data_IF_193167930108
#
_entry.id   IF_193167930108
#
_cell.length_a   1.000
_cell.length_b   1.000
_cell.length_c   1.000
_cell.angle_alpha   90.00
_cell.angle_beta   90.00
_cell.angle_gamma   90.00
#
_symmetry.space_group_name_H-M   'P 1'
#
loop_
_entity.id
_entity.type
_entity.pdbx_description
1 polymer ?
#
# COMPACT_ATOMS: atom_id res chain seq x y z
N UNK A 1 1.75 -40.48 46.16
CA UNK A 1 1.84 -40.88 44.60
C UNK A 1 0.91 -40.80 43.66
N UNK A 2 -0.49 -41.23 44.31
CA UNK A 2 -1.90 -40.88 43.37
C UNK A 2 -2.18 -39.56 42.92
N UNK A 3 -2.16 -38.60 43.76
CA UNK A 3 -2.48 -37.11 43.67
C UNK A 3 -1.65 -36.16 42.97
N UNK A 4 -0.13 -36.72 42.55
CA UNK A 4 0.84 -36.28 41.68
C UNK A 4 0.18 -36.74 40.49
N UNK A 5 -0.02 -37.62 40.23
CA UNK A 5 -0.18 -38.16 38.73
C UNK A 5 -1.61 -37.76 38.53
N UNK A 6 -2.36 -37.28 39.43
CA UNK A 6 -3.93 -36.39 38.54
C UNK A 6 -3.71 -35.17 38.42
N UNK A 7 -2.51 -34.44 39.25
CA UNK A 7 -1.76 -33.23 38.89
C UNK A 7 -1.61 -32.97 37.30
N UNK A 8 -0.20 -33.67 37.28
CA UNK A 8 -0.09 -34.25 35.68
C UNK A 8 -0.91 -34.10 34.81
N UNK A 9 -1.89 -35.03 35.04
CA UNK A 9 -3.10 -35.63 33.52
C UNK A 9 -3.75 -33.99 33.24
N UNK A 10 -4.32 -33.24 34.43
CA UNK A 10 -4.64 -31.83 34.71
C UNK A 10 -4.01 -30.97 33.90
N UNK A 11 -2.86 -31.06 34.34
CA UNK A 11 -1.70 -30.39 33.60
C UNK A 11 -1.74 -30.19 31.85
N UNK A 12 -1.44 -31.34 31.55
CA UNK A 12 -1.28 -32.18 30.18
C UNK A 12 -2.86 -31.81 29.58
N UNK A 13 -3.94 -31.84 29.72
CA UNK A 13 -5.20 -31.40 29.50
C UNK A 13 -5.57 -29.86 29.20
N UNK A 14 -4.71 -29.62 30.29
CA UNK A 14 -4.80 -27.82 30.33
C UNK A 14 -4.30 -27.56 28.87
N UNK A 15 -2.86 -27.51 28.76
CA UNK A 15 -2.07 -27.39 27.76
C UNK A 15 -2.56 -28.18 26.27
N UNK A 16 -3.17 -29.22 26.79
CA UNK A 16 -3.50 -29.71 25.03
C UNK A 16 -4.99 -28.46 24.64
N UNK A 17 -5.46 -28.51 25.85
CA UNK A 17 -6.91 -27.83 25.48
C UNK A 17 -6.33 -25.72 24.94
N UNK A 18 -5.21 -25.40 25.14
CA UNK A 18 -4.50 -24.40 25.34
C UNK A 18 -3.87 -24.54 23.87
N UNK A 19 -3.39 -25.64 23.58
CA UNK A 19 -2.47 -25.62 22.18
C UNK A 19 -3.95 -25.91 21.18
N UNK A 20 -5.09 -26.32 21.35
CA UNK A 20 -6.28 -26.85 20.26
C UNK A 20 -6.81 -24.80 20.13
N UNK A 21 -7.01 -24.20 21.52
CA UNK A 21 -7.55 -22.86 21.05
C UNK A 21 -7.10 -21.85 20.65
N UNK A 22 -5.25 -21.83 20.57
CA UNK A 22 -4.15 -21.02 20.13
C UNK A 22 -4.56 -20.89 18.85
N UNK A 23 -5.13 -21.22 17.77
CA UNK A 23 -4.93 -21.02 16.41
C UNK A 23 -6.74 -19.92 16.27
N UNK A 24 -7.33 -20.42 17.01
CA UNK A 24 -8.70 -19.26 17.03
C UNK A 24 -8.86 -18.50 18.17
N UNK A 25 -7.78 -17.83 18.68
CA UNK A 25 -7.69 -16.82 19.56
C UNK A 25 -6.33 -16.16 18.93
N UNK A 26 -5.72 -16.87 18.21
CA UNK A 26 -4.43 -15.88 17.40
C UNK A 26 -5.54 -15.51 15.66
N UNK A 27 -5.93 -16.24 15.38
CA UNK A 27 -7.30 -15.80 13.95
C UNK A 27 -7.87 -14.61 14.53
N UNK A 28 -8.85 -14.90 15.61
CA UNK A 28 -9.64 -13.15 16.39
C UNK A 28 -8.87 -12.32 16.33
N UNK A 29 -7.94 -12.43 16.89
CA UNK A 29 -7.12 -10.87 17.29
C UNK A 29 -6.90 -10.38 15.82
N UNK A 30 -5.91 -11.14 14.89
CA UNK A 30 -5.88 -10.97 13.76
C UNK A 30 -6.71 -10.35 12.91
N UNK A 31 -7.93 -11.12 13.02
CA UNK A 31 -8.55 -10.54 11.74
C UNK A 31 -9.44 -9.07 12.56
N UNK A 32 -10.10 -9.02 13.84
CA UNK A 32 -10.42 -7.66 14.54
C UNK A 32 -9.33 -6.72 14.36
N UNK A 33 -7.77 -6.77 14.70
CA UNK A 33 -6.77 -5.42 14.19
C UNK A 33 -6.51 -5.43 12.92
N UNK A 34 -6.78 -6.17 11.94
CA UNK A 34 -6.45 -5.77 10.78
C UNK A 34 -7.82 -5.20 9.98
N UNK A 35 -9.11 -5.64 10.56
CA UNK A 35 -10.78 -5.13 10.06
C UNK A 35 -10.32 -3.57 10.89
N UNK A 36 -9.64 -3.24 12.26
CA UNK A 36 -9.82 -1.96 12.86
C UNK A 36 -8.65 -1.02 11.63
N UNK A 37 -7.82 -1.67 11.39
CA UNK A 37 -6.72 -1.24 10.60
C UNK A 37 -7.61 -0.58 9.09
N UNK A 38 -8.05 -1.50 8.83
CA UNK A 38 -8.30 -1.02 7.16
C UNK A 38 -9.32 -0.14 7.08
N UNK A 39 -10.43 0.21 8.05
CA UNK A 39 -11.80 0.10 8.57
C UNK A 39 -12.76 -0.93 7.50
N UNK A 40 -12.54 -2.03 7.27
CA UNK A 40 -13.01 -2.99 6.14
C UNK A 40 -13.12 -4.46 7.09
N UNK A 41 -14.52 -4.99 6.95
CA UNK A 41 -14.31 -6.52 7.51
C UNK A 41 -13.31 -7.12 6.83
N UNK A 42 -12.69 -8.20 7.56
CA UNK A 42 -11.84 -9.11 7.22
C UNK A 42 -12.62 -10.27 7.55
N UNK A 43 -12.53 -11.55 7.16
CA UNK A 43 -12.77 -13.25 7.38
C UNK A 43 -11.72 -13.75 6.97
N UNK A 44 -11.48 -14.64 7.52
CA UNK A 44 -10.66 -15.68 7.44
C UNK A 44 -11.35 -17.35 7.59
N UNK A 45 -11.08 -17.94 6.95
CA UNK A 45 -12.02 -19.56 6.90
C UNK A 45 -10.86 -20.74 7.62
N UNK A 46 -9.72 -20.26 7.02
CA UNK A 46 -8.51 -21.25 7.65
C UNK A 46 -7.46 -20.37 8.25
N UNK A 47 -7.08 -21.09 9.30
CA UNK A 47 -6.03 -20.31 10.36
C UNK A 47 -5.36 -21.66 10.94
N UNK A 48 -3.83 -21.76 10.29
CA UNK A 48 -2.94 -22.49 11.39
C UNK A 48 -1.37 -21.84 11.42
N UNK A 49 -0.76 -21.95 12.89
CA UNK A 49 -0.17 -21.86 13.23
C UNK A 49 0.83 -22.40 13.85
N UNK A 50 2.05 -22.91 13.39
CA UNK A 50 3.14 -23.74 13.43
C UNK A 50 4.24 -22.88 14.99
N UNK A 51 4.62 -23.74 16.10
CA UNK A 51 5.40 -22.74 16.79
C UNK A 51 6.77 -23.09 16.81
N UNK A 52 6.90 -24.29 16.24
CA UNK A 52 8.23 -25.36 16.01
C UNK A 52 8.73 -24.81 14.64
N UNK A 53 7.74 -24.76 13.40
CA UNK A 53 8.11 -24.38 11.96
C UNK A 53 7.52 -23.10 11.79
N UNK A 54 8.04 -22.04 12.85
CA UNK A 54 7.28 -20.27 12.77
C UNK A 54 7.21 -20.14 11.16
N UNK A 55 5.52 -20.78 11.46
CA UNK A 55 5.01 -20.74 10.00
C UNK A 55 3.65 -20.46 10.36
N UNK A 56 2.76 -18.88 10.03
CA UNK A 56 1.44 -19.14 10.35
C UNK A 56 1.12 -19.19 8.58
N UNK A 57 -0.12 -20.30 8.12
CA UNK A 57 -1.00 -20.88 7.11
C UNK A 57 -2.16 -20.14 7.49
N UNK A 58 -2.87 -18.92 6.40
CA UNK A 58 -3.83 -18.78 6.19
C UNK A 58 -4.60 -19.31 4.87
N UNK A 59 -5.87 -19.69 4.88
CA UNK A 59 -6.50 -20.12 3.25
C UNK A 59 -7.91 -19.32 3.17
N UNK A 60 -8.53 -18.75 2.42
CA UNK A 60 -9.62 -18.67 2.20
C UNK A 60 -9.60 -16.99 3.01
N UNK A 61 -8.99 -16.15 3.04
CA UNK A 61 -9.21 -14.74 3.83
C UNK A 61 -9.71 -13.86 2.81
N UNK A 62 -10.72 -13.05 2.93
CA UNK A 62 -11.62 -12.32 2.34
C UNK A 62 -11.63 -10.86 2.97
N UNK A 63 -11.29 -9.94 2.23
CA UNK A 63 -11.43 -8.37 3.08
C UNK A 63 -12.76 -7.93 2.07
N UNK A 64 -13.80 -7.49 2.75
CA UNK A 64 -15.34 -7.02 2.49
C UNK A 64 -14.90 -5.14 2.18
N UNK A 65 -15.99 -4.77 0.77
CA UNK A 65 -15.76 -3.22 1.38
C UNK A 65 -16.11 -2.53 2.30
N UNK A 66 -15.44 -1.62 2.48
CA UNK A 66 -15.83 -0.52 3.47
C UNK A 66 -17.26 -0.03 3.43
N UNK A 67 -17.56 0.55 4.17
CA UNK A 67 -18.90 1.00 4.54
C UNK A 67 -19.28 1.97 3.57
N UNK A 68 -20.40 2.64 2.48
CA UNK A 68 -21.02 2.94 1.66
C UNK A 68 -21.12 2.49 0.17
N UNK A 69 -20.34 1.08 0.10
CA UNK A 69 -19.94 0.56 -1.16
C UNK A 69 -20.53 -1.30 -0.71
N UNK A 70 -21.25 -1.60 -1.96
CA UNK A 70 -22.28 -2.84 -2.23
C UNK A 70 -20.76 -3.82 -1.11
N UNK A 71 -21.69 -4.62 -0.38
CA UNK A 71 -21.08 -5.83 0.74
C UNK A 71 -20.69 -6.95 0.30
N UNK A 72 -19.66 -6.90 -0.72
CA UNK A 72 -18.80 -8.02 -1.69
C UNK A 72 -17.51 -8.29 -1.10
N UNK A 73 -17.27 -8.98 -1.54
CA UNK A 73 -15.60 -9.28 -1.20
C UNK A 73 -14.97 -8.50 -2.46
N UNK A 74 -13.94 -7.02 -1.41
CA UNK A 74 -13.13 -6.42 -1.88
C UNK A 74 -11.59 -6.74 -2.52
N UNK A 75 -10.94 -8.18 -1.86
CA UNK A 75 -9.88 -8.82 -2.07
C UNK A 75 -10.21 -9.80 -1.55
N UNK A 76 -10.10 -11.03 -2.83
CA UNK A 76 -9.88 -12.34 -2.06
C UNK A 76 -9.04 -12.88 -1.97
N UNK A 77 -8.00 -13.28 -1.34
CA UNK A 77 -7.40 -14.12 -1.06
C UNK A 77 -7.58 -15.49 -0.47
N UNK A 78 -6.50 -16.79 -1.70
CA UNK A 78 -6.90 -17.74 -1.44
C UNK A 78 -5.51 -18.62 -0.38
N UNK A 79 -4.26 -17.71 -0.13
CA UNK A 79 -3.67 -18.58 0.53
C UNK A 79 -2.59 -16.88 0.62
N UNK A 80 -2.09 -16.65 2.19
CA UNK A 80 -1.29 -16.61 2.76
C UNK A 80 -0.42 -17.44 3.49
N UNK A 81 0.67 -17.25 3.44
CA UNK A 81 1.97 -17.77 3.95
C UNK A 81 3.05 -16.81 4.52
N UNK A 82 3.13 -16.74 5.88
CA UNK A 82 3.97 -16.24 6.80
C UNK A 82 5.52 -16.89 7.54
N UNK A 83 6.41 -16.88 7.61
CA UNK A 83 7.19 -16.94 8.56
C UNK A 83 7.80 -15.83 9.14
N UNK A 84 7.66 -16.15 10.74
CA UNK A 84 7.94 -15.33 12.04
C UNK A 84 9.33 -15.43 12.31
N UNK A 85 9.59 -14.43 13.05
CA UNK A 85 10.99 -14.84 14.55
C UNK A 85 10.14 -15.08 15.80
N UNK A 86 10.02 -16.26 16.27
CA UNK A 86 9.75 -16.27 17.56
C UNK A 86 10.68 -15.46 18.76
N UNK A 87 12.03 -15.57 18.63
CA UNK A 87 12.47 -15.18 19.42
C UNK A 87 12.37 -13.28 19.56
N UNK A 88 11.70 -13.05 18.30
CA UNK A 88 11.61 -11.44 18.14
C UNK A 88 10.46 -10.88 18.86
N UNK A 89 9.35 -12.05 18.16
CA UNK A 89 7.73 -11.81 19.08
C UNK A 89 7.55 -12.07 20.62
N UNK A 90 8.86 -13.15 21.42
CA UNK A 90 8.49 -13.34 23.04
C UNK A 90 8.96 -11.30 23.53
N UNK A 91 10.19 -11.06 22.93
CA UNK A 91 10.28 -9.84 23.25
C UNK A 91 9.51 -8.62 22.43
N UNK A 92 8.30 -8.91 22.13
CA UNK A 92 7.16 -7.73 21.65
C UNK A 92 7.59 -7.37 19.98
N UNK A 93 8.50 -7.60 19.48
CA UNK A 93 8.96 -7.47 18.05
C UNK A 93 7.73 -8.05 17.23
N UNK A 94 7.25 -7.33 16.04
CA UNK A 94 6.68 -8.21 14.63
C UNK A 94 7.50 -8.46 13.99
N UNK A 95 8.46 -9.65 13.42
CA UNK A 95 9.48 -9.80 12.93
C UNK A 95 9.27 -10.90 12.03
N UNK A 96 8.68 -10.91 10.96
CA UNK A 96 8.56 -11.31 10.03
C UNK A 96 9.63 -11.61 8.45
N UNK A 97 10.21 -12.76 8.43
CA UNK A 97 11.42 -13.23 7.65
C UNK A 97 10.49 -13.10 5.88
N UNK A 98 9.68 -13.59 5.82
CA UNK A 98 9.60 -13.55 4.61
C UNK A 98 7.40 -13.87 4.72
N UNK A 99 7.10 -13.79 3.60
CA UNK A 99 5.38 -13.01 3.37
C UNK A 99 5.35 -13.57 2.20
N UNK A 100 4.73 -14.38 1.80
CA UNK A 100 4.20 -14.79 0.56
C UNK A 100 2.63 -14.63 0.70
N UNK A 101 2.07 -13.89 -0.45
CA UNK A 101 0.91 -13.67 -0.67
C UNK A 101 0.33 -13.87 -1.58
N UNK A 102 -0.98 -14.33 -2.12
CA UNK A 102 -1.57 -14.92 -3.75
C UNK A 102 -2.78 -13.98 -3.34
N UNK A 103 -3.00 -12.93 -4.46
CA UNK A 103 -4.72 -12.42 -4.28
C UNK A 103 -5.30 -13.45 -5.48
N UNK A 104 -6.11 -13.69 -5.46
CA UNK A 104 -7.18 -14.58 -6.50
C UNK A 104 -7.76 -13.41 -7.81
N UNK A 105 -8.21 -11.86 -6.79
CA UNK A 105 -9.11 -10.80 -7.37
C UNK A 105 -8.75 -9.78 -6.40
N UNK A 106 -8.79 -9.05 -7.05
CA UNK A 106 -9.31 -7.42 -6.29
C UNK A 106 -10.23 -6.69 -7.30
N UNK A 107 -11.21 -6.46 -6.22
CA UNK A 107 -12.48 -5.51 -6.69
C UNK A 107 -12.61 -3.92 -6.45
N UNK A 108 -11.98 -3.44 -7.53
CA UNK A 108 -12.50 -2.19 -7.45
C UNK A 108 -13.67 -1.35 -7.96
N UNK A 109 -14.10 -0.54 -7.06
CA UNK A 109 -15.74 -0.30 -7.32
C UNK A 109 -15.27 1.59 -6.98
N UNK A 110 -15.93 2.35 -8.50
CA UNK A 110 -16.25 3.36 -8.26
C UNK A 110 -18.43 3.47 -8.17
N UNK A 111 -18.12 3.84 -7.21
CA UNK A 111 -19.62 4.02 -6.89
C UNK A 111 -20.38 5.40 -7.55
N UNK A 112 -21.81 5.77 -7.49
CA UNK A 112 -22.43 6.55 -7.82
C UNK A 112 -22.15 7.98 -7.92
N UNK A 113 -21.44 8.78 -6.91
CA UNK A 113 -21.01 9.88 -6.32
C UNK A 113 -18.95 9.61 -6.88
N UNK A 114 -18.98 9.15 -8.12
CA UNK A 114 -17.13 8.80 -8.66
C UNK A 114 -16.29 8.47 -7.11
N UNK A 115 -17.14 8.18 -6.22
CA UNK A 115 -16.15 7.83 -5.40
C UNK A 115 -15.41 6.60 -5.34
N UNK A 116 -14.36 5.81 -4.87
CA UNK A 116 -13.75 4.71 -5.39
C UNK A 116 -14.00 3.84 -3.49
N UNK A 117 -13.62 2.54 -3.54
CA UNK A 117 -14.05 2.06 -2.55
C UNK A 117 -12.57 1.58 -2.19
N UNK A 118 -11.80 1.90 -2.96
CA UNK A 118 -9.49 1.78 -2.29
C UNK A 118 -9.64 3.10 -1.28
N UNK A 119 -10.29 3.75 -1.70
CA UNK A 119 -10.24 5.75 -1.00
C UNK A 119 -10.87 5.56 0.22
N UNK A 120 -11.98 4.67 0.67
CA UNK A 120 -12.77 4.78 1.56
C UNK A 120 -12.06 4.02 2.87
N UNK A 121 -10.65 3.09 2.64
CA UNK A 121 -9.98 2.41 3.55
C UNK A 121 -9.42 3.20 4.55
N UNK A 122 -9.08 2.83 5.66
CA UNK A 122 -8.77 3.88 6.76
C UNK A 122 -7.30 4.24 6.43
N UNK A 123 -6.68 3.35 6.40
CA UNK A 123 -4.70 3.39 5.64
C UNK A 123 -4.62 4.53 4.48
N UNK A 124 -6.04 4.90 3.89
CA UNK A 124 -5.70 5.90 2.68
C UNK A 124 -6.53 6.89 3.00
N UNK A 125 -7.22 7.05 3.99
CA UNK A 125 -7.62 8.22 4.69
C UNK A 125 -7.21 8.72 5.58
N UNK A 126 -6.33 8.16 5.98
CA UNK A 126 -5.01 9.02 7.28
C UNK A 126 -3.81 8.64 7.34
N UNK A 127 -3.29 9.08 6.20
CA UNK A 127 -1.94 8.73 5.90
C UNK A 127 -1.08 8.91 7.13
N UNK A 128 -0.14 8.48 7.67
CA UNK A 128 0.43 8.70 8.50
C UNK A 128 0.90 9.86 9.25
N UNK A 129 0.69 10.77 10.49
CA UNK A 129 0.99 11.82 10.35
C UNK A 129 2.25 12.46 10.33
N UNK A 130 3.23 13.16 9.45
CA UNK A 130 4.50 12.92 9.87
C UNK A 130 5.08 13.42 11.24
N UNK A 131 5.46 13.04 12.12
CA UNK A 131 6.48 13.15 13.00
C UNK A 131 7.32 15.01 12.55
N UNK A 132 6.20 15.99 12.28
CA UNK A 132 7.30 17.04 12.17
C UNK A 132 8.22 17.37 13.35
N UNK A 133 9.67 17.06 12.75
CA UNK A 133 10.67 17.28 13.71
C UNK A 133 10.89 19.02 13.34
N UNK A 134 9.94 19.83 14.34
CA UNK A 134 10.30 21.29 14.62
C UNK A 134 11.02 21.84 15.45
N UNK A 135 12.22 22.14 15.67
CA UNK A 135 12.95 22.33 16.73
C UNK A 135 12.02 23.04 17.46
N UNK A 136 11.52 22.27 18.70
CA UNK A 136 11.18 22.82 19.49
C UNK A 136 11.93 23.14 20.63
N UNK A 137 11.88 24.11 21.54
CA UNK A 137 12.92 24.77 22.39
C UNK A 137 12.03 23.56 23.71
N UNK A 138 12.79 23.14 24.88
CA UNK A 138 12.00 22.35 25.92
C UNK A 138 11.04 22.88 26.89
N UNK A 139 9.90 22.65 27.00
CA UNK A 139 9.10 22.54 27.82
C UNK A 139 8.80 21.25 28.45
N UNK A 140 8.58 20.87 29.51
CA UNK A 140 8.80 19.32 29.81
C UNK A 140 7.15 19.05 30.29
N UNK A 141 6.73 18.18 29.16
CA UNK A 141 5.36 17.36 29.45
C UNK A 141 5.37 16.30 28.21
N UNK A 142 5.61 15.42 29.21
CA UNK A 142 5.82 13.47 28.50
C UNK A 142 5.25 13.70 27.31
N UNK A 143 5.57 13.01 26.08
CA UNK A 143 4.85 13.06 24.95
C UNK A 143 4.16 11.67 25.26
N UNK A 144 3.18 11.57 25.50
CA UNK A 144 2.53 10.33 24.85
C UNK A 144 2.46 9.85 23.82
N UNK A 145 3.90 8.85 23.32
CA UNK A 145 3.79 8.03 22.20
C UNK A 145 2.67 7.24 22.31
N UNK A 146 1.81 7.41 21.22
CA UNK A 146 1.04 6.16 20.25
C UNK A 146 1.76 5.26 20.54
N UNK A 147 1.38 3.92 21.31
CA UNK A 147 2.29 2.50 20.74
C UNK A 147 2.32 2.39 19.23
N UNK A 148 3.62 2.88 18.55
CA UNK A 148 4.29 2.18 16.95
C UNK A 148 4.20 0.59 17.30
N UNK A 149 3.23 0.39 16.22
CA UNK A 149 3.50 -1.89 16.32
C UNK A 149 5.11 -1.52 15.53
N UNK A 150 5.91 -1.92 16.36
CA UNK A 150 7.54 -2.42 15.81
C UNK A 150 7.36 -3.32 14.97
N UNK A 151 7.21 -3.24 13.65
CA UNK A 151 6.76 -3.88 12.26
C UNK A 151 8.17 -4.63 11.50
N UNK A 152 8.47 -5.78 11.53
CA UNK A 152 9.94 -5.74 10.32
C UNK A 152 9.11 -6.26 9.15
N UNK A 153 9.31 -6.70 8.21
CA UNK A 153 8.98 -7.42 7.09
C UNK A 153 10.40 -7.59 6.28
N UNK A 154 11.32 -8.44 6.18
CA UNK A 154 12.18 -8.35 5.28
C UNK A 154 12.24 -8.73 4.05
N UNK A 155 11.09 -9.79 3.59
CA UNK A 155 10.71 -9.74 2.67
C UNK A 155 9.83 -10.28 2.04
N UNK A 156 8.48 -9.70 0.93
CA UNK A 156 6.96 -9.68 1.00
C UNK A 156 7.38 -10.18 -0.63
N UNK A 157 6.53 -11.73 -1.26
CA UNK A 157 6.36 -11.86 -2.24
C UNK A 157 4.68 -11.45 -2.82
N UNK A 158 4.18 -10.85 -4.05
CA UNK A 158 3.14 -10.53 -3.87
C UNK A 158 2.75 -11.12 -5.40
N UNK A 159 1.77 -12.15 -5.37
CA UNK A 159 0.67 -12.61 -6.25
C UNK A 159 -0.33 -12.22 -6.81
N UNK A 160 -1.23 -11.28 -7.83
CA UNK A 160 -2.14 -11.37 -8.35
C UNK A 160 -2.70 -12.10 -9.27
N UNK A 161 -3.77 -12.81 -9.86
CA UNK A 161 -4.39 -13.03 -10.88
C UNK A 161 -5.42 -12.13 -11.82
N UNK A 162 -6.05 -11.25 -11.03
CA UNK A 162 -6.89 -10.55 -11.93
C UNK A 162 -7.42 -9.18 -10.91
N UNK A 163 -7.82 -8.07 -11.82
CA UNK A 163 -8.86 -6.99 -11.06
C UNK A 163 -9.84 -6.61 -11.79
N UNK A 164 -10.78 -6.41 -10.96
CA UNK A 164 -12.06 -6.22 -11.55
C UNK A 164 -12.40 -4.81 -11.36
N UNK A 165 -12.98 -4.15 -12.54
CA UNK A 165 -13.12 -2.90 -12.03
C UNK A 165 -14.98 -2.80 -12.21
N UNK A 166 -15.92 -2.30 -11.42
CA UNK A 166 -17.10 -1.77 -11.39
C UNK A 166 -17.45 -0.35 -11.50
N UNK A 167 -17.43 0.15 -12.07
CA UNK A 167 -18.30 1.65 -12.30
C UNK A 167 -19.79 1.82 -12.32
N UNK A 168 -20.72 2.38 -10.97
CA UNK A 168 -21.49 2.47 -11.13
C UNK A 168 -21.81 4.10 -11.57
N UNK A 169 -21.32 5.05 -11.90
CA UNK A 169 -21.31 6.22 -12.41
C UNK A 169 -22.46 6.48 -13.26
N UNK A 170 -22.47 5.39 -13.97
CA UNK A 170 -23.43 5.33 -15.38
C UNK A 170 -24.82 5.20 -15.19
N UNK A 171 -24.72 4.11 -13.98
CA UNK A 171 -26.24 3.40 -12.99
C UNK A 171 -26.26 1.84 -12.73
N UNK A 172 -27.20 1.07 -12.59
CA UNK A 172 -26.87 0.34 -11.71
C UNK A 172 -27.68 -1.20 -13.02
N UNK A 173 -27.54 -1.85 -13.49
CA UNK A 173 -26.08 -2.78 -13.36
C UNK A 173 -24.63 -1.93 -13.60
N UNK A 174 -23.47 -1.79 -12.71
CA UNK A 174 -22.32 -1.60 -13.23
C UNK A 174 -21.78 -1.89 -14.67
N UNK A 175 -20.92 -1.36 -14.73
CA UNK A 175 -20.20 -1.09 -16.10
C UNK A 175 -18.62 -1.81 -15.66
N UNK A 176 -18.73 -3.25 -16.08
CA UNK A 176 -17.59 -4.53 -15.26
C UNK A 176 -16.55 -4.62 -16.27
N UNK A 177 -15.43 -4.04 -15.76
CA UNK A 177 -14.20 -4.59 -16.86
C UNK A 177 -13.13 -5.46 -15.70
N UNK A 178 -13.12 -6.56 -16.29
CA UNK A 178 -12.01 -7.21 -16.27
C UNK A 178 -10.32 -7.15 -16.67
N UNK A 179 -9.75 -7.05 -15.94
CA UNK A 179 -7.91 -7.14 -16.21
C UNK A 179 -7.27 -8.28 -15.55
N UNK A 180 -6.62 -9.01 -16.80
CA UNK A 180 -5.84 -9.88 -15.74
C UNK A 180 -4.12 -9.16 -15.52
N UNK A 181 -4.04 -9.36 -15.05
CA UNK A 181 -2.22 -8.78 -14.19
C UNK A 181 -1.78 -10.11 -13.78
N UNK A 182 -0.56 -10.28 -14.83
CA UNK A 182 0.08 -11.74 -14.68
C UNK A 182 1.45 -11.05 -13.78
N UNK A 183 0.74 -10.71 -12.04
CA UNK A 183 1.51 -10.14 -11.50
C UNK A 183 2.42 -11.65 -10.72
N UNK A 184 3.60 -12.24 -10.74
CA UNK A 184 3.79 -13.53 -10.46
C UNK A 184 4.91 -13.13 -9.83
N UNK A 185 5.14 -13.53 -8.44
CA UNK A 185 6.91 -13.20 -7.91
C UNK A 185 7.29 -12.06 -7.62
N UNK A 186 6.19 -10.96 -7.56
CA UNK A 186 7.34 -9.45 -7.26
C UNK A 186 6.87 -9.34 -5.60
N UNK A 187 8.73 -9.19 -5.76
CA UNK A 187 8.89 -9.10 -4.05
C UNK A 187 9.45 -7.72 -3.90
N UNK A 188 9.25 -7.68 -2.57
CA UNK A 188 9.24 -6.49 -1.71
C UNK A 188 10.00 -6.11 -0.63
N UNK A 189 10.99 -5.48 -0.47
CA UNK A 189 11.66 -6.00 0.88
C UNK A 189 11.34 -4.22 1.68
N UNK A 190 11.66 -5.20 3.23
CA UNK A 190 11.88 -3.57 4.47
C UNK A 190 10.25 -2.67 4.33
N UNK A 191 9.62 -3.72 4.23
CA UNK A 191 8.11 -3.42 4.51
C UNK A 191 8.24 -2.95 6.42
N UNK A 192 7.94 -2.02 6.86
CA UNK A 192 8.29 -1.60 8.54
C UNK A 192 6.68 -1.28 9.29
N UNK A 193 5.56 -1.44 8.27
CA UNK A 193 4.15 -0.73 8.78
C UNK A 193 3.16 -1.77 8.10
N UNK A 194 1.98 -2.07 9.00
CA UNK A 194 0.61 -2.53 8.22
C UNK A 194 0.29 -1.56 7.16
N UNK A 195 0.43 -0.65 6.86
CA UNK A 195 0.09 0.41 5.84
C UNK A 195 0.71 0.65 4.82
N UNK A 196 2.11 0.60 4.90
CA UNK A 196 3.15 0.28 3.58
C UNK A 196 2.92 -1.13 3.34
N UNK A 197 2.26 -2.20 3.59
CA UNK A 197 1.75 -3.48 2.87
C UNK A 197 0.65 -3.30 2.65
N UNK A 198 -0.01 -2.96 3.23
CA UNK A 198 -1.48 -2.31 2.28
C UNK A 198 -1.90 -1.79 1.11
N UNK A 199 -0.80 -0.38 1.07
CA UNK A 199 -0.79 0.68 0.01
C UNK A 199 0.05 0.16 -0.85
N UNK A 200 1.22 -1.25 -1.03
CA UNK A 200 1.92 -1.45 -1.69
C UNK A 200 0.41 -2.47 -2.74
N UNK A 201 0.28 -3.34 -2.05
CA UNK A 201 -1.03 -4.18 -2.60
C UNK A 201 -1.95 -3.97 -3.62
N UNK A 202 -2.41 -2.34 -2.75
CA UNK A 202 -3.61 -1.66 -3.90
C UNK A 202 -2.74 -1.38 -4.35
N UNK A 203 -1.94 -0.28 -4.62
CA UNK A 203 -1.01 0.31 -5.72
C UNK A 203 -0.48 -0.36 -7.03
N UNK A 204 0.17 -2.14 -6.70
CA UNK A 204 0.58 -2.91 -7.44
C UNK A 204 -0.75 -3.34 -8.22
N UNK A 205 -2.44 -3.17 -7.36
CA UNK A 205 -3.27 -4.07 -7.89
C UNK A 205 -4.60 -3.05 -8.82
N UNK A 206 -3.56 -1.69 -8.80
CA UNK A 206 -4.51 -0.60 -9.62
C UNK A 206 -3.64 -0.35 -10.82
N UNK A 207 -2.41 -0.80 -10.78
CA UNK A 207 -1.77 -0.61 -12.06
C UNK A 207 -1.81 0.56 -12.62
N UNK A 208 -0.74 0.72 -13.63
CA UNK A 208 -0.62 2.31 -13.97
C UNK A 208 -1.41 2.53 -14.80
N UNK A 209 -2.91 2.22 -14.92
CA UNK A 209 -4.03 2.82 -15.70
C UNK A 209 -4.96 3.90 -14.90
N UNK A 210 -5.03 3.97 -13.61
CA UNK A 210 -5.96 4.55 -13.00
C UNK A 210 -5.65 5.92 -12.45
N UNK A 211 -5.20 6.89 -13.20
CA UNK A 211 -5.40 8.47 -12.46
C UNK A 211 -6.25 8.74 -10.72
N UNK A 212 -7.26 7.76 -11.06
CA UNK A 212 -8.00 8.10 -10.37
C UNK A 212 -7.83 7.31 -9.11
N UNK A 213 -7.22 6.79 -8.96
CA UNK A 213 -6.06 6.07 -7.54
C UNK A 213 -4.79 7.40 -7.09
N UNK A 214 -5.60 8.80 -7.00
CA UNK A 214 -4.30 9.61 -6.96
C UNK A 214 -4.32 9.75 -5.11
N UNK A 215 -5.40 9.44 -4.74
CA UNK A 215 -5.11 9.22 -3.27
C UNK A 215 -4.06 8.32 -2.49
N UNK A 216 -4.50 7.13 -2.85
CA UNK A 216 -3.48 5.88 -3.02
C UNK A 216 -2.38 6.11 -3.09
N UNK A 217 -2.15 6.74 -4.30
CA UNK A 217 -0.83 7.38 -4.47
C UNK A 217 0.07 7.70 -3.71
N UNK A 218 -0.95 9.42 -3.71
CA UNK A 218 -0.36 10.15 -2.53
C UNK A 218 -0.12 9.17 -1.02
N UNK A 219 -0.43 8.48 -0.85
CA UNK A 219 -0.35 7.23 0.68
C UNK A 219 1.08 6.72 0.18
N UNK A 220 1.11 6.46 -0.79
CA UNK A 220 2.21 5.29 -1.44
C UNK A 220 3.42 6.32 -1.23
N UNK A 221 3.37 7.42 -1.90
CA UNK A 221 4.31 8.25 -1.93
C UNK A 221 4.62 8.44 -0.39
N UNK A 222 4.11 9.13 1.15
CA UNK A 222 3.92 9.61 1.84
C UNK A 222 4.66 7.91 2.50
N UNK A 223 4.10 6.70 2.58
CA UNK A 223 4.52 5.83 3.15
C UNK A 223 6.22 5.00 2.25
N UNK A 224 6.82 5.78 1.26
CA UNK A 224 7.43 5.24 0.53
C UNK A 224 7.81 3.92 -0.21
N UNK A 225 6.13 3.27 -0.30
CA UNK A 225 6.30 2.33 -1.25
C UNK A 225 5.40 2.84 -2.69
N UNK A 226 5.69 1.58 -3.15
CA UNK A 226 4.83 1.35 -4.52
C UNK A 226 5.97 2.41 -5.58
N UNK A 227 7.08 3.65 -5.35
CA UNK A 227 7.62 4.12 -6.56
C UNK A 227 9.23 3.98 -6.71
N UNK A 228 9.59 3.08 -5.62
CA UNK A 228 10.85 2.96 -5.87
C UNK A 228 11.15 1.49 -6.08
N UNK A 229 12.13 1.30 -6.56
CA UNK A 229 12.85 -0.09 -6.87
C UNK A 229 14.19 0.18 -5.80
N UNK A 230 14.38 -0.81 -5.42
CA UNK A 230 14.93 -1.09 -4.21
C UNK A 230 16.40 -0.32 -4.64
N UNK A 231 16.74 0.54 -3.34
CA UNK A 231 17.67 1.12 -4.22
C UNK A 231 17.63 2.97 -4.32
N UNK A 232 16.71 3.35 -4.59
CA UNK A 232 16.12 4.78 -4.46
C UNK A 232 16.08 5.54 -3.64
N UNK A 233 16.67 6.37 -3.05
CA UNK A 233 16.44 7.10 -1.77
C UNK A 233 15.11 8.37 -1.95
N UNK A 234 14.26 8.11 -1.22
CA UNK A 234 13.13 9.51 -0.82
C UNK A 234 12.40 9.87 -2.00
N UNK A 235 11.36 9.66 -1.63
CA UNK A 235 10.19 10.66 -2.45
C UNK A 235 9.99 11.66 -1.29
N UNK A 236 10.53 12.90 -1.75
CA UNK A 236 10.61 14.28 -0.90
C UNK A 236 9.21 15.01 -1.37
N UNK A 237 8.42 14.43 -0.66
CA UNK A 237 6.47 15.51 -0.44
C UNK A 237 7.25 17.09 0.15
N UNK A 238 7.64 18.13 -1.17
CA UNK A 238 7.13 19.52 -0.80
C UNK A 238 5.88 19.38 -0.59
N UNK A 239 5.41 20.84 -0.25
CA UNK A 239 3.73 21.17 0.02
C UNK A 239 3.00 21.31 -1.37
N UNK A 240 4.28 21.44 -2.38
CA UNK A 240 3.16 21.89 -3.49
C UNK A 240 3.72 20.36 -4.17
N UNK A 241 4.34 19.59 -4.37
CA UNK A 241 5.53 18.62 -5.43
C UNK A 241 5.78 17.65 -4.72
N UNK A 242 5.66 16.40 -5.54
CA UNK A 242 6.53 15.52 -5.61
C UNK A 242 7.09 14.85 -6.41
N UNK A 243 8.41 14.48 -5.75
CA UNK A 243 9.55 13.98 -6.58
C UNK A 243 10.33 12.57 -6.56
N UNK A 244 10.95 12.22 -7.63
CA UNK A 244 11.57 10.67 -7.53
C UNK A 244 12.98 11.06 -8.91
N UNK A 245 13.60 9.99 -8.19
CA UNK A 245 14.90 10.33 -9.04
C UNK A 245 15.07 8.83 -9.90
N UNK A 246 15.61 8.96 -11.19
CA UNK A 246 15.32 7.92 -12.21
C UNK A 246 17.13 7.58 -12.34
N UNK A 247 17.72 6.54 -12.55
CA UNK A 247 19.25 6.53 -13.41
C UNK A 247 18.88 6.14 -15.28
N UNK A 248 17.62 6.42 -15.56
CA UNK A 248 17.38 6.97 -16.81
C UNK A 248 17.79 7.84 -17.68
N UNK A 249 18.38 7.90 -18.72
CA UNK A 249 18.90 9.37 -19.27
C UNK A 249 17.99 10.31 -19.35
N UNK A 250 18.29 11.72 -19.44
CA UNK A 250 17.89 12.81 -19.52
C UNK A 250 16.54 12.71 -20.48
N UNK A 251 16.99 12.88 -22.07
CA UNK A 251 16.07 12.15 -23.17
C UNK A 251 15.25 11.51 -22.99
N UNK A 252 15.50 10.31 -22.47
CA UNK A 252 14.18 9.50 -22.01
C UNK A 252 13.34 9.73 -20.93
N UNK A 253 13.86 10.18 -19.96
CA UNK A 253 12.54 10.58 -18.73
C UNK A 253 12.06 11.33 -19.57
N UNK A 254 12.56 12.57 -20.04
CA UNK A 254 11.79 13.50 -20.28
C UNK A 254 10.64 13.29 -21.76
N UNK A 255 10.89 12.03 -22.77
CA UNK A 255 9.87 11.90 -23.79
C UNK A 255 8.74 10.92 -23.11
N UNK A 256 9.70 10.09 -22.47
CA UNK A 256 8.78 9.21 -21.19
C UNK A 256 7.15 10.40 -20.57
N UNK A 257 7.92 11.60 -20.10
CA UNK A 257 6.91 12.50 -18.78
C UNK A 257 5.93 13.07 -20.31
N UNK A 258 6.16 13.25 -21.67
CA UNK A 258 5.86 13.80 -22.41
C UNK A 258 4.70 12.99 -23.06
N UNK A 259 4.81 11.92 -23.54
CA UNK A 259 4.18 10.16 -23.47
C UNK A 259 2.86 9.90 -23.08
N UNK A 260 3.20 10.58 -21.70
CA UNK A 260 2.37 9.72 -20.29
C UNK A 260 1.30 11.17 -20.22
N UNK A 261 2.01 12.67 -20.43
CA UNK A 261 0.82 13.60 -20.21
C UNK A 261 -0.10 13.07 -21.27
N UNK A 262 0.38 13.13 -22.93
CA UNK A 262 -0.48 13.22 -24.25
C UNK A 262 -1.49 11.19 -23.81
N UNK A 263 -0.87 10.42 -23.54
CA UNK A 263 -1.83 9.38 -23.24
C UNK A 263 -2.74 9.24 -22.49
N UNK A 264 -2.43 10.36 -21.09
CA UNK A 264 -3.75 10.63 -19.97
C UNK A 264 -4.04 12.21 -20.22
N UNK A 265 -4.33 12.23 -22.11
CA UNK A 265 -5.28 13.25 -22.64
C UNK A 265 -5.42 14.57 -22.13
N UNK A 266 -3.59 14.96 -21.51
CA UNK A 266 -3.14 16.04 -21.12
C UNK A 266 -3.04 16.78 -21.87
N UNK A 267 -3.28 18.62 -22.29
CA UNK A 267 -3.05 19.33 -22.97
C UNK A 267 -1.86 20.29 -22.46
N UNK A 268 -0.61 19.45 -23.59
CA UNK A 268 0.74 20.53 -23.39
C UNK A 268 0.83 21.69 -23.42
N UNK A 269 0.78 22.88 -22.43
CA UNK A 269 1.20 24.39 -22.45
C UNK A 269 1.85 25.01 -23.17
N UNK A 270 2.93 24.57 -22.60
CA UNK A 270 4.71 25.16 -22.76
C UNK A 270 5.47 23.81 -21.97
N UNK A 271 6.56 23.60 -23.73
CA UNK A 271 8.03 22.51 -23.02
C UNK A 271 8.92 23.83 -22.94
N UNK A 272 9.66 24.04 -22.05
CA UNK A 272 10.59 24.92 -21.84
C UNK A 272 12.24 24.16 -21.93
N UNK A 273 12.65 24.26 -22.90
CA UNK A 273 14.34 23.21 -22.94
C UNK A 273 15.06 23.90 -21.88
N UNK A 274 15.05 25.02 -21.75
CA UNK A 274 15.97 25.42 -20.94
C UNK A 274 16.17 25.15 -19.42
N UNK A 275 14.92 25.58 -19.03
CA UNK A 275 14.51 25.06 -17.74
C UNK A 275 14.20 23.38 -17.77
N UNK A 276 14.06 22.53 -18.97
CA UNK A 276 13.92 21.44 -18.72
C UNK A 276 12.71 20.92 -18.14
N UNK A 277 11.54 22.02 -18.32
CA UNK A 277 10.35 21.57 -17.64
C UNK A 277 8.74 21.47 -18.54
N UNK A 278 7.83 20.73 -18.43
CA UNK A 278 6.66 20.87 -18.88
C UNK A 278 5.24 21.51 -18.17
N UNK A 279 4.66 22.36 -18.92
CA UNK A 279 3.69 22.59 -18.06
C UNK A 279 2.40 21.95 -19.16
N UNK A 280 1.36 21.40 -18.89
CA UNK A 280 0.45 20.88 -18.77
C UNK A 280 -1.23 21.34 -18.34
N UNK A 281 -2.20 21.10 -19.07
CA UNK A 281 -3.33 21.05 -18.13
C UNK A 281 -4.14 19.93 -18.49
N UNK A 282 -4.46 18.81 -17.32
CA UNK A 282 -4.79 17.83 -17.07
C UNK A 282 -6.26 17.68 -16.04
N UNK A 283 -7.05 17.04 -16.29
CA UNK A 283 -8.43 17.18 -15.69
C UNK A 283 -8.65 18.33 -14.60
N UNK A 284 -8.87 19.13 -15.48
CA UNK A 284 -8.90 20.16 -15.03
C UNK A 284 -7.77 20.97 -13.88
N UNK A 285 -6.78 20.39 -13.60
CA UNK A 285 -5.64 20.52 -13.20
C UNK A 285 -4.15 21.26 -13.76
N UNK A 286 -3.83 22.16 -13.35
CA UNK A 286 -2.29 22.80 -14.24
C UNK A 286 -1.24 21.69 -12.98
N UNK A 287 -0.54 21.60 -14.17
CA UNK A 287 0.55 20.53 -13.68
C UNK A 287 1.73 20.98 -14.48
N UNK A 288 3.20 20.88 -13.30
CA UNK A 288 4.18 21.38 -14.26
C UNK A 288 5.36 19.66 -14.15
N UNK A 289 6.00 19.63 -14.77
CA UNK A 289 6.74 18.49 -14.82
C UNK A 289 8.27 18.71 -14.82
N UNK A 290 8.92 18.83 -13.91
CA UNK A 290 10.28 19.33 -13.82
C UNK A 290 11.04 18.53 -13.95
N UNK A 291 12.29 18.48 -14.89
CA UNK A 291 13.47 17.73 -14.57
C UNK A 291 14.84 18.08 -14.22
N UNK A 292 15.50 17.66 -13.31
CA UNK A 292 16.72 18.19 -12.66
C UNK A 292 18.07 17.12 -12.69
N UNK A 293 19.12 17.05 -13.80
CA UNK A 293 20.31 15.79 -13.51
C UNK A 293 21.02 16.40 -12.35
N UNK A 294 20.90 15.28 -11.45
CA UNK A 294 21.85 15.14 -10.29
C UNK A 294 23.84 15.26 -10.33
N UNK A 295 24.23 15.15 -9.41
CA UNK A 295 25.67 14.88 -9.82
C UNK A 295 25.73 13.51 -9.45
N UNK A 296 25.28 12.55 -9.20
CA UNK A 296 25.21 11.06 -9.36
C UNK A 296 24.76 10.73 -10.97
N UNK A 297 24.48 11.55 -11.63
CA UNK A 297 23.99 11.41 -12.91
C UNK A 297 22.20 10.78 -13.32
N UNK A 298 21.96 10.68 -12.15
CA UNK A 298 20.51 10.32 -12.01
C UNK A 298 19.50 11.56 -12.30
N UNK A 299 18.62 11.42 -13.07
CA UNK A 299 17.34 12.59 -13.40
C UNK A 299 16.33 12.39 -12.29
N UNK A 300 16.33 13.96 -10.95
CA UNK A 300 15.44 14.22 -10.43
C UNK A 300 14.09 14.31 -11.13
N UNK A 301 12.80 14.10 -11.09
CA UNK A 301 11.22 14.40 -11.79
C UNK A 301 10.72 14.84 -10.24
N UNK A 302 10.27 16.36 -10.96
CA UNK A 302 9.09 16.95 -9.61
C UNK A 302 7.99 17.42 -10.63
N UNK A 303 6.82 16.88 -9.95
CA UNK A 303 5.81 17.26 -10.30
C UNK A 303 5.43 17.79 -9.40
N UNK A 304 4.38 18.92 -9.71
CA UNK A 304 3.64 19.59 -9.17
C UNK A 304 2.16 19.85 -9.75
N UNK A 305 1.05 19.47 -9.33
CA UNK A 305 -0.72 19.80 -10.07
C UNK A 305 -1.25 21.19 -8.89
N UNK A 306 -1.49 21.79 -9.30
CA UNK A 306 -2.84 22.82 -8.54
C UNK A 306 -4.31 22.63 -8.93
N UNK A 307 -5.27 22.78 -8.68
CA UNK A 307 -6.44 23.32 -9.30
C UNK A 307 -7.01 24.52 -8.37
N UNK A 308 -7.72 25.21 -9.42
CA UNK A 308 -8.15 26.71 -8.47
C UNK A 308 -6.80 27.06 -7.84
N UNK A 309 -5.52 27.17 -8.01
CA UNK A 309 -4.19 27.80 -7.32
C UNK A 309 -3.91 26.66 -6.02
N UNK A 310 -4.65 26.08 -5.62
CA UNK A 310 -4.35 25.03 -4.39
C UNK A 310 -4.03 23.68 -5.02
N UNK A 311 -2.82 23.39 -4.34
CA UNK A 311 -1.80 22.53 -4.18
C UNK A 311 -2.79 20.65 -4.37
N UNK A 312 -2.21 20.02 -5.31
CA UNK A 312 -3.03 18.60 -4.84
C UNK A 312 -1.73 17.84 -5.22
N UNK A 313 -0.85 17.43 -4.51
CA UNK A 313 0.17 16.87 -4.34
C UNK A 313 -0.25 15.14 -4.93
N UNK A 314 -1.76 14.51 -4.65
CA UNK A 314 -2.29 13.24 -4.75
C UNK A 314 -2.28 13.15 -6.08
N UNK A 315 -2.72 13.93 -7.45
CA UNK A 315 -2.37 14.10 -8.76
C UNK A 315 -0.99 14.04 -9.32
N UNK A 316 -0.17 14.89 -8.46
CA UNK A 316 0.97 14.92 -8.81
C UNK A 316 1.92 13.37 -8.89
N UNK A 317 1.56 13.38 -7.61
CA UNK A 317 1.94 11.57 -7.22
C UNK A 317 1.49 10.48 -8.21
N UNK A 318 0.00 10.75 -8.92
CA UNK A 318 -0.50 9.83 -9.69
C UNK A 318 0.25 9.95 -11.17
N UNK A 319 0.77 11.24 -11.61
CA UNK A 319 1.49 11.08 -12.66
C UNK A 319 2.54 11.07 -12.70
N UNK A 320 3.64 11.14 -11.61
CA UNK A 320 4.78 10.95 -11.09
C UNK A 320 4.82 9.22 -11.37
N UNK A 321 4.15 8.59 -10.64
CA UNK A 321 3.83 6.72 -10.69
C UNK A 321 3.93 6.71 -12.26
N UNK A 322 2.65 6.97 -13.04
CA UNK A 322 2.71 6.31 -14.48
C UNK A 322 4.17 6.73 -15.17
N UNK A 323 4.93 8.40 -14.61
CA UNK A 323 6.15 8.24 -15.58
C UNK A 323 7.00 7.06 -15.35
N UNK A 324 7.09 6.71 -14.27
CA UNK A 324 7.76 5.42 -12.99
C UNK A 324 7.62 4.12 -13.97
N UNK A 325 6.26 3.78 -14.12
CA UNK A 325 5.72 2.53 -14.29
C UNK A 325 6.32 2.35 -16.31
N UNK A 326 6.24 3.46 -16.83
CA UNK A 326 6.54 3.66 -18.22
C UNK A 326 7.84 3.40 -18.53
N UNK A 327 9.37 3.62 -17.30
CA UNK A 327 10.55 3.94 -17.38
C UNK A 327 11.12 2.42 -17.16
N UNK A 328 9.89 1.64 -16.62
CA UNK A 328 9.96 0.07 -16.57
C UNK A 328 10.62 0.20 -14.21
N UNK A 329 10.23 0.95 -13.94
CA UNK A 329 10.59 1.14 -12.09
C UNK A 329 9.63 0.62 -11.63
#
# INVERSE_FOLDING_TARGET
MKTSRKIWLIVLIILGVAWLAKDFIIKTTITSAASKILGAELKIKSFSSGLFTQTVKIKDARLYNPQGFPPEPFIDIPDISVHYDLPALIQGKLHFPSIVLSLKEVVIIKNQKGELNVNSLKVVQKPPTETKTEPKIPTPQGPQQKPSINMQIDEMTLNIERVISKDYTIGDPPVVKVLEIPLKNKTFKNITSPEQMVVLILVQALGPSMVEGAKLYATAAILGVGFLPAGVAGVLLGKDNVSQEFTDNLDTVYKTALMVIKQQRGEIKTEDKTKISIRARMDGHDVIVKLEQLPNHHIKVSVSARKLLLPKPEFAGGLLYEISQKLGK
#
